data_IF_473275743065
#
_entry.id   IF_473275743065
#
_cell.length_a   1.000
_cell.length_b   1.000
_cell.length_c   1.000
_cell.angle_alpha   90.00
_cell.angle_beta   90.00
_cell.angle_gamma   90.00
#
_symmetry.space_group_name_H-M   'P 1'
#
loop_
_entity.id
_entity.type
_entity.pdbx_description
1 polymer ?
#
# COMPACT_ATOMS: atom_id res chain seq x y z
N UNK A 1 25.99 -11.39 -17.54
CA UNK A 1 27.15 -10.62 -17.46
C UNK A 1 27.36 -9.42 -18.58
N UNK A 2 26.92 -8.66 -17.81
CA UNK A 2 26.46 -6.94 -18.58
C UNK A 2 26.60 -5.79 -17.49
N UNK A 3 27.84 -5.75 -17.15
CA UNK A 3 28.42 -4.63 -16.21
C UNK A 3 28.45 -3.59 -17.10
N UNK A 4 27.62 -2.61 -17.53
CA UNK A 4 27.83 -1.75 -17.94
C UNK A 4 28.06 -0.39 -16.63
N UNK A 5 29.19 0.09 -16.69
CA UNK A 5 29.79 1.34 -15.76
C UNK A 5 29.00 2.31 -15.67
N UNK A 6 27.85 2.43 -14.46
CA UNK A 6 27.24 3.79 -14.03
C UNK A 6 28.37 5.06 -13.37
N UNK A 7 28.17 6.10 -14.51
CA UNK A 7 29.45 7.27 -14.20
C UNK A 7 28.74 8.03 -12.92
N UNK A 8 29.08 8.45 -11.57
CA UNK A 8 29.19 8.72 -10.48
C UNK A 8 28.12 9.21 -10.57
N UNK A 9 26.44 9.10 -10.87
CA UNK A 9 25.34 9.47 -10.39
C UNK A 9 24.32 8.39 -8.95
N UNK A 10 25.23 7.21 -9.70
CA UNK A 10 24.47 5.74 -8.49
C UNK A 10 24.97 6.48 -7.33
N UNK A 11 25.72 6.85 -6.86
CA UNK A 11 26.46 7.00 -5.65
C UNK A 11 25.59 8.30 -5.12
N UNK A 12 24.47 9.45 -5.81
CA UNK A 12 23.44 10.25 -4.87
C UNK A 12 22.52 9.40 -5.31
N UNK A 13 21.83 8.53 -5.94
CA UNK A 13 20.87 7.72 -5.94
C UNK A 13 20.79 6.69 -4.31
N UNK A 14 21.65 6.43 -3.87
CA UNK A 14 21.75 6.01 -2.42
C UNK A 14 21.39 6.51 -1.52
N UNK A 15 22.14 7.78 -1.82
CA UNK A 15 21.78 8.96 -0.30
C UNK A 15 20.60 8.89 -0.19
N UNK A 16 19.37 9.56 -1.37
CA UNK A 16 18.43 10.41 -1.24
C UNK A 16 17.29 9.46 -0.73
N UNK A 17 16.94 8.29 -0.83
CA UNK A 17 16.32 7.43 -0.13
C UNK A 17 16.63 7.41 1.15
N UNK A 18 17.85 7.49 1.72
CA UNK A 18 18.21 6.87 3.29
C UNK A 18 18.17 8.74 3.89
N UNK A 19 18.35 9.65 2.78
CA UNK A 19 17.84 11.33 3.58
C UNK A 19 16.69 11.22 3.65
N UNK A 20 15.89 10.50 2.24
CA UNK A 20 13.89 10.68 2.87
C UNK A 20 13.46 9.83 3.96
N UNK A 21 14.38 8.58 4.04
CA UNK A 21 13.69 7.87 5.69
C UNK A 21 14.30 8.81 6.62
N UNK A 22 15.22 8.90 6.59
CA UNK A 22 15.69 10.21 8.05
C UNK A 22 15.12 11.03 8.29
N UNK A 23 14.35 11.97 7.27
CA UNK A 23 13.23 13.03 7.15
C UNK A 23 12.06 12.63 7.79
N UNK A 24 11.45 11.09 7.41
CA UNK A 24 10.15 10.82 7.69
C UNK A 24 10.22 10.35 9.07
N UNK A 25 11.78 10.12 9.47
CA UNK A 25 11.43 9.41 11.02
C UNK A 25 12.07 11.01 11.80
N UNK A 26 12.48 11.26 11.58
CA UNK A 26 12.87 12.97 12.36
C UNK A 26 11.00 13.73 12.24
N UNK A 27 10.57 13.95 11.49
CA UNK A 27 9.34 14.33 11.37
C UNK A 27 8.56 13.43 11.76
N UNK A 28 8.13 12.43 12.14
CA UNK A 28 6.99 11.32 13.01
C UNK A 28 7.74 11.80 14.64
N UNK A 29 8.88 11.51 15.20
CA UNK A 29 9.25 12.14 16.40
C UNK A 29 9.40 13.68 16.96
N UNK A 30 9.46 14.56 15.57
CA UNK A 30 9.19 16.00 16.13
C UNK A 30 7.11 15.97 16.44
N UNK A 31 6.54 15.46 15.73
CA UNK A 31 5.19 15.33 15.42
C UNK A 31 4.81 14.64 17.35
N UNK A 32 5.72 13.64 17.59
CA UNK A 32 5.39 12.91 18.73
C UNK A 32 5.98 13.74 20.10
N UNK A 33 6.85 14.19 20.04
CA UNK A 33 7.74 15.32 21.05
C UNK A 33 6.93 16.59 21.10
N UNK A 34 5.81 16.97 19.88
CA UNK A 34 5.16 18.19 19.95
C UNK A 34 6.39 19.32 19.92
N UNK A 35 7.39 19.24 19.45
CA UNK A 35 8.41 20.33 19.02
C UNK A 35 8.35 20.81 17.66
N UNK A 36 7.10 21.56 17.56
CA UNK A 36 6.65 22.80 16.13
C UNK A 36 7.29 23.46 15.37
N UNK A 37 8.73 24.13 16.31
CA UNK A 37 9.55 24.48 16.05
C UNK A 37 10.46 23.67 14.75
N UNK A 38 10.37 22.74 14.42
CA UNK A 38 11.37 21.82 13.41
C UNK A 38 10.30 21.93 12.11
N UNK A 39 8.99 21.92 12.19
CA UNK A 39 8.06 21.30 12.03
C UNK A 39 8.21 22.00 10.25
N UNK A 40 8.36 23.04 9.81
CA UNK A 40 8.34 23.96 8.90
C UNK A 40 9.27 23.51 7.77
N UNK A 41 10.59 23.45 8.57
CA UNK A 41 11.97 23.10 7.97
C UNK A 41 11.48 21.53 7.25
N UNK A 42 10.85 20.76 7.98
CA UNK A 42 11.22 19.52 7.68
C UNK A 42 10.16 19.50 6.53
N UNK A 43 8.84 19.57 6.33
CA UNK A 43 7.98 19.89 5.39
C UNK A 43 8.68 20.37 4.03
N UNK A 44 9.50 21.51 4.22
CA UNK A 44 10.14 22.00 2.66
C UNK A 44 11.46 21.18 2.04
N UNK A 45 11.63 20.71 3.45
CA UNK A 45 13.08 19.50 3.33
C UNK A 45 12.51 18.54 2.29
N UNK A 46 11.21 17.92 3.20
CA UNK A 46 10.59 16.87 2.22
C UNK A 46 10.05 17.20 0.43
N UNK A 47 9.72 18.50 0.52
CA UNK A 47 9.06 18.78 -0.69
C UNK A 47 9.99 18.83 -1.35
N UNK A 48 11.26 19.69 -1.05
CA UNK A 48 12.51 19.71 -1.74
C UNK A 48 12.90 18.26 -2.06
N UNK A 49 13.02 16.85 -1.77
CA UNK A 49 13.63 15.92 -1.60
C UNK A 49 12.64 15.13 -2.93
N UNK A 50 11.54 15.27 -2.56
CA UNK A 50 10.18 14.60 -3.73
C UNK A 50 10.40 15.18 -5.05
N UNK A 51 10.69 16.85 -5.26
CA UNK A 51 11.20 17.22 -6.28
C UNK A 51 12.46 16.99 -7.17
N UNK A 52 13.36 16.88 -6.56
CA UNK A 52 14.47 16.21 -6.93
C UNK A 52 14.25 14.74 -7.21
N UNK A 53 13.58 14.23 -6.65
CA UNK A 53 12.88 12.46 -6.94
C UNK A 53 12.03 12.61 -8.22
N UNK A 54 11.60 13.60 -8.70
CA UNK A 54 10.51 14.04 -9.40
C UNK A 54 11.15 14.14 -10.70
N UNK A 55 12.03 15.00 -10.35
CA UNK A 55 12.64 15.62 -11.77
C UNK A 55 13.85 14.52 -12.07
N UNK A 56 14.44 13.75 -11.24
CA UNK A 56 14.93 12.28 -11.90
C UNK A 56 14.05 11.44 -12.52
N UNK A 57 13.29 11.59 -11.85
CA UNK A 57 12.35 10.26 -12.62
C UNK A 57 12.15 10.51 -13.82
N UNK A 58 12.06 11.94 -14.34
CA UNK A 58 11.83 12.25 -15.68
C UNK A 58 12.95 11.94 -16.76
N UNK A 59 13.90 11.80 -15.91
CA UNK A 59 15.55 11.82 -17.11
C UNK A 59 15.88 10.30 -17.10
N UNK A 60 15.10 9.52 -16.32
CA UNK A 60 15.48 7.89 -16.38
C UNK A 60 15.03 7.17 -17.24
N UNK A 61 15.87 6.30 -18.05
CA UNK A 61 15.74 5.29 -19.30
C UNK A 61 15.35 4.16 -18.39
N UNK A 62 16.19 3.86 -17.01
CA UNK A 62 16.43 2.75 -16.59
C UNK A 62 15.48 2.34 -15.48
N UNK A 63 13.78 1.65 -16.03
CA UNK A 63 13.11 1.12 -14.89
C UNK A 63 14.05 -0.55 -14.21
N UNK A 64 14.22 0.40 -12.78
CA UNK A 64 14.67 -0.94 -11.55
C UNK A 64 13.54 -1.90 -10.90
N UNK A 65 13.24 -3.01 -11.34
CA UNK A 65 11.96 -3.68 -11.16
C UNK A 65 12.33 -4.33 -9.46
N UNK A 66 13.73 -4.54 -9.07
CA UNK A 66 14.32 -4.86 -8.04
C UNK A 66 14.28 -3.29 -7.04
N UNK A 67 14.12 -2.33 -7.48
CA UNK A 67 13.32 -1.46 -6.28
C UNK A 67 12.13 -1.07 -5.66
N UNK A 68 11.14 -1.59 -6.00
CA UNK A 68 10.01 -2.05 -6.28
C UNK A 68 9.90 -3.12 -5.03
N UNK A 69 10.25 -4.33 -5.47
CA UNK A 69 10.73 -5.50 -4.71
C UNK A 69 11.16 -5.14 -3.35
N UNK A 70 11.80 -4.20 -3.14
CA UNK A 70 12.74 -3.69 -1.75
C UNK A 70 11.44 -2.74 -0.63
N UNK A 71 10.64 -2.16 -1.90
CA UNK A 71 9.79 -1.15 -1.16
C UNK A 71 8.34 -2.27 -0.93
N UNK A 72 8.37 -3.21 -1.40
CA UNK A 72 7.09 -4.65 -0.99
C UNK A 72 7.84 -5.26 0.60
N UNK A 73 8.95 -5.56 0.06
CA UNK A 73 9.52 -5.83 1.25
C UNK A 73 9.51 -4.78 2.63
N UNK A 74 9.90 -4.06 2.71
CA UNK A 74 9.59 -2.98 3.57
C UNK A 74 8.24 -2.85 3.98
N UNK A 75 7.36 -3.04 3.39
CA UNK A 75 5.71 -3.17 3.46
C UNK A 75 5.65 -4.51 4.47
N UNK A 76 5.82 -5.44 4.10
CA UNK A 76 5.78 -6.84 4.25
C UNK A 76 6.43 -6.79 5.83
N UNK A 77 7.46 -6.34 6.51
CA UNK A 77 7.90 -6.16 7.28
C UNK A 77 6.67 -5.34 8.30
N UNK A 78 6.69 -4.16 8.00
CA UNK A 78 5.71 -3.15 8.83
C UNK A 78 4.02 -3.90 9.02
N UNK A 79 3.32 -5.00 8.30
CA UNK A 79 2.51 -5.38 7.96
C UNK A 79 2.82 -6.32 9.62
N UNK A 80 3.82 -7.20 8.88
CA UNK A 80 4.07 -8.20 9.80
C UNK A 80 4.52 -7.70 11.76
N UNK A 81 5.15 -6.89 11.60
CA UNK A 81 5.64 -6.42 12.59
C UNK A 81 3.60 -5.71 13.64
N UNK A 82 2.89 -5.49 12.93
CA UNK A 82 1.36 -5.32 13.46
C UNK A 82 0.88 -6.34 13.84
N UNK A 83 0.83 -7.43 12.49
CA UNK A 83 0.31 -8.72 12.79
C UNK A 83 0.67 -9.26 13.72
N UNK A 84 1.67 -9.43 14.25
CA UNK A 84 2.40 -10.23 15.24
C UNK A 84 1.76 -9.05 16.82
N UNK A 85 1.59 -8.16 16.29
CA UNK A 85 1.11 -7.71 17.98
C UNK A 85 -0.45 -8.19 17.91
N UNK A 86 -1.47 -8.13 16.92
CA UNK A 86 -2.79 -8.30 17.17
C UNK A 86 -2.45 -10.00 17.31
N UNK A 87 -1.18 -11.06 16.96
CA UNK A 87 -1.80 -12.65 17.57
C UNK A 87 -1.07 -12.42 18.90
N UNK A 88 0.08 -11.70 19.53
CA UNK A 88 0.59 -11.65 21.05
C UNK A 88 -0.23 -11.12 22.16
N UNK A 89 -1.36 -9.96 21.59
CA UNK A 89 -2.31 -9.61 22.32
C UNK A 89 -3.55 -10.04 22.57
N UNK A 90 -3.28 -11.55 22.04
CA UNK A 90 -4.84 -11.96 21.72
C UNK A 90 -5.21 -12.37 23.30
N UNK A 91 -6.16 -12.14 23.91
CA UNK A 91 -6.48 -12.52 25.35
C UNK A 91 -7.37 -13.18 25.58
N UNK A 92 -7.56 -14.31 26.94
CA UNK A 92 -8.67 -15.41 26.43
C UNK A 92 -10.35 -14.95 25.98
N UNK A 93 -10.54 -13.38 26.56
CA UNK A 93 -11.73 -13.27 26.05
C UNK A 93 -11.96 -12.15 24.89
N UNK A 94 -11.08 -13.02 23.82
CA UNK A 94 -11.51 -12.31 22.59
C UNK A 94 -13.07 -12.03 22.00
N UNK A 95 -13.30 -10.49 21.72
CA UNK A 95 -14.30 -9.99 20.96
C UNK A 95 -13.87 -9.48 19.72
N UNK A 96 -14.35 -9.89 18.36
CA UNK A 96 -13.70 -9.77 17.10
C UNK A 96 -14.55 -8.56 16.89
N UNK A 97 -13.45 -7.67 16.25
CA UNK A 97 -14.37 -6.26 15.41
C UNK A 97 -15.49 -6.31 15.22
N UNK A 98 -15.68 -7.18 13.96
CA UNK A 98 -16.78 -7.92 13.19
C UNK A 98 -16.92 -9.02 13.44
N UNK A 99 -18.29 -9.64 12.67
CA UNK A 99 -18.64 -10.84 12.71
C UNK A 99 -17.82 -11.52 11.46
N UNK A 100 -17.05 -12.51 11.72
CA UNK A 100 -15.73 -13.06 10.39
C UNK A 100 -16.49 -13.42 8.99
N UNK A 101 -17.56 -14.34 8.87
CA UNK A 101 -18.55 -14.65 8.20
C UNK A 101 -19.62 -14.09 7.06
N UNK A 102 -19.25 -12.47 7.91
CA UNK A 102 -20.59 -11.42 7.04
C UNK A 102 -19.72 -10.50 6.53
N UNK A 103 -18.94 -8.81 6.84
CA UNK A 103 -18.73 -8.22 6.27
C UNK A 103 -17.80 -8.52 5.69
N UNK A 104 -16.59 -8.76 6.80
CA UNK A 104 -15.10 -9.14 6.29
C UNK A 104 -15.18 -10.29 5.01
N UNK A 105 -15.92 -11.29 5.39
CA UNK A 105 -15.59 -12.26 4.48
C UNK A 105 -15.74 -12.23 2.55
N UNK A 106 -16.90 -11.16 2.90
CA UNK A 106 -17.36 -10.89 1.97
C UNK A 106 -16.56 -9.64 1.19
N UNK A 107 -15.66 -8.86 1.76
CA UNK A 107 -14.57 -8.23 1.57
C UNK A 107 -13.38 -9.01 0.62
N UNK A 108 -13.23 -10.58 1.12
CA UNK A 108 -12.41 -11.34 0.77
C UNK A 108 -12.47 -11.48 -0.74
N UNK A 109 -14.01 -12.26 -1.13
CA UNK A 109 -14.60 -12.10 -2.35
C UNK A 109 -14.17 -10.93 -3.34
N UNK A 110 -14.51 -9.82 -2.54
CA UNK A 110 -14.05 -8.78 -3.72
C UNK A 110 -12.54 -8.47 -4.01
N UNK A 111 -12.00 -8.80 -3.14
CA UNK A 111 -10.37 -8.93 -3.35
C UNK A 111 -9.94 -9.82 -4.45
N UNK A 112 -10.35 -10.82 -3.83
CA UNK A 112 -9.77 -11.96 -4.73
C UNK A 112 -10.06 -11.87 -6.01
N UNK A 113 -11.40 -11.66 -6.47
CA UNK A 113 -11.97 -11.29 -7.30
C UNK A 113 -11.34 -10.46 -8.07
N UNK A 114 -11.44 -9.13 -8.01
CA UNK A 114 -10.18 -8.35 -8.46
C UNK A 114 -8.48 -8.41 -8.71
N UNK A 115 -8.43 -9.16 -8.39
CA UNK A 115 -7.23 -10.28 -8.43
C UNK A 115 -7.15 -11.12 -9.77
N UNK A 116 -8.09 -11.96 -9.82
CA UNK A 116 -8.54 -12.14 -11.08
C UNK A 116 -8.40 -11.65 -11.94
N UNK A 117 -9.20 -10.30 -12.26
CA UNK A 117 -9.50 -9.35 -13.20
C UNK A 117 -8.04 -8.82 -13.18
N UNK A 118 -7.94 -8.13 -12.59
CA UNK A 118 -6.02 -7.17 -12.97
C UNK A 118 -5.27 -8.23 -13.33
N UNK A 119 -5.31 -9.80 -13.03
CA UNK A 119 -4.49 -10.65 -14.04
C UNK A 119 -4.52 -10.50 -15.09
N UNK A 120 -6.37 -10.66 -15.42
CA UNK A 120 -6.91 -10.42 -16.97
C UNK A 120 -6.03 -9.49 -17.43
N UNK A 121 -6.48 -8.16 -16.98
CA UNK A 121 -6.23 -7.03 -17.71
C UNK A 121 -4.73 -7.09 -18.05
N UNK A 122 -3.40 -7.85 -17.36
CA UNK A 122 -2.10 -8.06 -17.63
C UNK A 122 -1.72 -8.94 -18.58
N UNK A 123 -2.49 -10.07 -18.43
CA UNK A 123 -2.40 -10.59 -19.94
C UNK A 123 -2.81 -10.38 -21.23
N UNK A 124 -3.86 -9.57 -21.23
CA UNK A 124 -4.31 -8.39 -22.23
C UNK A 124 -3.87 -7.53 -22.82
N UNK A 125 -2.77 -7.26 -22.33
CA UNK A 125 -1.95 -5.62 -22.12
C UNK A 125 -1.87 -5.14 -23.71
N UNK A 126 -2.41 -3.81 -23.59
CA UNK A 126 -2.23 -3.43 -25.01
C UNK A 126 -3.30 -4.02 -25.87
N UNK A 127 -4.54 -4.80 -25.87
CA UNK A 127 -5.78 -5.41 -26.35
C UNK A 127 -7.02 -4.12 -25.79
N UNK A 128 -7.74 -4.16 -26.91
CA UNK A 128 -9.36 -2.95 -27.18
C UNK A 128 -9.97 -3.50 -25.93
N UNK A 129 -9.72 -4.86 -25.21
CA UNK A 129 -11.06 -5.05 -24.33
C UNK A 129 -9.78 -4.90 -22.42
N UNK A 130 -8.52 -4.69 -22.66
CA UNK A 130 -8.25 -4.34 -21.85
C UNK A 130 -8.62 -3.54 -20.12
N UNK A 131 -8.85 -2.62 -21.17
CA UNK A 131 -9.49 -1.58 -19.65
C UNK A 131 -11.13 -2.03 -19.47
N UNK A 132 -12.05 -2.56 -20.18
CA UNK A 132 -12.81 -3.60 -19.17
C UNK A 132 -12.64 -4.31 -17.72
N UNK A 133 -11.60 -5.07 -17.99
CA UNK A 133 -11.09 -5.86 -16.86
C UNK A 133 -10.19 -5.23 -15.59
N UNK A 134 -9.81 -3.72 -16.08
CA UNK A 134 -8.98 -2.55 -15.27
C UNK A 134 -10.19 -2.25 -14.46
N UNK A 135 -11.14 -1.54 -15.20
CA UNK A 135 -13.11 -0.63 -14.84
C UNK A 135 -13.26 -1.73 -13.87
N UNK A 136 -13.26 -2.92 -14.24
CA UNK A 136 -14.06 -4.19 -13.28
C UNK A 136 -13.19 -4.19 -11.73
N UNK A 137 -11.91 -4.01 -12.06
CA UNK A 137 -10.71 -4.50 -10.76
C UNK A 137 -11.04 -2.84 -10.11
N UNK A 138 -10.84 -2.33 -10.23
CA UNK A 138 -11.24 -0.28 -9.79
C UNK A 138 -12.79 -0.59 -9.24
N UNK A 139 -13.46 -1.39 -9.89
CA UNK A 139 -15.14 -1.34 -9.23
C UNK A 139 -15.49 -2.16 -8.15
N UNK A 140 -14.58 -3.30 -8.21
CA UNK A 140 -14.67 -4.14 -7.12
C UNK A 140 -14.10 -3.63 -6.14
N UNK A 141 -12.49 -3.26 -6.05
CA UNK A 141 -12.18 -2.27 -4.69
C UNK A 141 -12.47 -1.51 -3.91
N UNK A 142 -13.55 -0.43 -5.27
CA UNK A 142 -14.12 0.82 -4.81
C UNK A 142 -15.44 0.10 -3.68
N UNK A 143 -15.42 -1.18 -4.41
CA UNK A 143 -16.81 -1.94 -3.61
C UNK A 143 -16.35 -2.35 -1.93
N UNK A 144 -14.92 -2.99 -1.72
CA UNK A 144 -14.41 -3.24 -0.97
C UNK A 144 -14.27 -1.62 0.37
N UNK A 145 -13.61 -0.87 -0.69
CA UNK A 145 -13.47 0.00 0.12
C UNK A 145 -15.07 1.15 1.07
N UNK A 146 -16.04 0.60 0.14
CA UNK A 146 -17.23 1.13 0.68
C UNK A 146 -17.84 0.37 1.78
N UNK A 147 -17.65 -1.35 1.84
CA UNK A 147 -18.12 -1.95 2.82
C UNK A 147 -16.97 -2.07 4.10
N UNK A 148 -15.48 -1.58 3.66
CA UNK A 148 -15.06 -1.47 5.21
C UNK A 148 -14.99 -0.02 6.14
N UNK A 149 -15.65 1.24 5.22
CA UNK A 149 -16.21 2.14 5.87
C UNK A 149 -17.64 1.74 6.39
N UNK A 150 -18.81 0.75 6.11
CA UNK A 150 -19.71 0.86 6.58
C UNK A 150 -19.42 -0.45 7.99
N UNK A 151 -18.46 -1.17 7.84
CA UNK A 151 -17.90 -1.62 8.96
C UNK A 151 -17.10 -1.05 10.47
N UNK A 152 -16.60 0.02 9.50
CA UNK A 152 -15.56 0.80 10.37
C UNK A 152 -17.04 1.90 11.47
N UNK A 153 -18.30 1.98 10.99
CA UNK A 153 -19.21 2.47 11.49
C UNK A 153 -19.96 1.98 12.52
N UNK A 154 -19.77 0.76 12.05
CA UNK A 154 -20.86 -0.39 13.01
C UNK A 154 -19.99 -0.86 14.31
N UNK A 155 -18.87 -0.69 14.28
CA UNK A 155 -18.01 -1.45 14.99
C UNK A 155 -18.31 -0.35 16.80
N UNK A 156 -18.25 -1.09 17.48
CA UNK A 156 -18.71 -1.06 19.22
C UNK A 156 -17.58 -0.75 19.58
N UNK A 157 -16.50 -1.34 19.50
CA UNK A 157 -15.24 -1.32 19.89
C UNK A 157 -14.35 -0.15 19.65
N UNK A 158 -13.50 0.25 20.70
CA UNK A 158 -12.87 1.60 20.76
C UNK A 158 -11.38 1.14 20.17
N UNK A 159 -9.94 2.49 19.98
CA UNK A 159 -9.71 1.81 19.63
C UNK A 159 -8.42 1.66 20.85
N UNK A 160 -8.91 1.96 21.86
CA UNK A 160 -8.26 2.60 23.20
C UNK A 160 -8.23 1.40 24.56
N UNK A 161 -9.51 0.65 23.72
CA UNK A 161 -10.12 -0.88 24.71
C UNK A 161 -8.93 -1.61 25.07
N UNK A 162 -8.63 -2.06 24.16
CA UNK A 162 -7.34 -3.48 24.44
C UNK A 162 -6.27 -2.89 23.50
N UNK A 163 -4.88 -3.56 23.73
CA UNK A 163 -3.92 -3.53 23.22
C UNK A 163 -4.33 -4.32 21.73
N UNK A 164 -5.19 -5.40 21.65
CA UNK A 164 -5.31 -6.29 20.80
C UNK A 164 -6.14 -5.11 19.83
N UNK A 165 -7.19 -4.74 20.47
CA UNK A 165 -7.87 -3.80 19.29
C UNK A 165 -7.12 -2.79 18.79
N UNK A 166 -6.76 -2.16 19.80
CA UNK A 166 -5.06 -1.22 19.08
C UNK A 166 -4.69 -1.34 18.13
N UNK A 167 -3.89 -2.77 17.82
CA UNK A 167 -3.07 -3.47 16.40
C UNK A 167 -3.91 -3.75 15.73
N UNK A 168 -5.26 -4.16 16.17
CA UNK A 168 -6.10 -4.45 15.05
C UNK A 168 -6.69 -3.21 14.00
N UNK A 169 -7.01 -2.32 14.68
CA UNK A 169 -7.14 -0.81 14.21
C UNK A 169 -6.33 -0.68 13.21
N UNK A 170 -5.33 -0.26 14.16
CA UNK A 170 -4.21 -0.02 13.15
C UNK A 170 -3.69 -0.73 11.71
N UNK A 171 -3.93 -2.00 11.75
CA UNK A 171 -4.10 -3.03 10.75
C UNK A 171 -4.72 -3.00 9.34
N UNK A 172 -6.00 -2.86 10.37
CA UNK A 172 -7.13 -2.44 9.16
C UNK A 172 -7.10 -1.47 8.67
N UNK A 173 -6.59 -0.19 9.60
CA UNK A 173 -6.30 1.23 8.69
C UNK A 173 -5.11 1.60 8.03
N UNK A 174 -4.19 0.71 8.24
CA UNK A 174 -2.67 0.54 7.73
C UNK A 174 -3.19 0.13 5.88
N UNK A 175 -4.12 -0.87 6.16
CA UNK A 175 -4.46 -2.05 4.69
C UNK A 175 -5.40 -0.87 3.83
N UNK A 176 -6.42 -0.36 4.59
CA UNK A 176 -7.10 0.65 3.60
C UNK A 176 -6.44 1.45 3.45
N UNK A 177 -5.76 2.32 3.89
CA UNK A 177 -4.55 3.33 3.15
C UNK A 177 -3.81 2.80 1.55
N UNK A 178 -3.30 1.15 1.61
CA UNK A 178 -2.44 0.79 0.63
C UNK A 178 -3.94 0.32 -0.40
N UNK A 179 -5.12 0.42 -0.04
CA UNK A 179 -6.16 -0.03 -0.92
C UNK A 179 -6.67 1.26 -1.72
N UNK A 180 -6.87 2.38 -1.19
CA UNK A 180 -6.81 3.56 -1.54
C UNK A 180 -5.64 3.80 -2.40
N UNK A 181 -4.18 4.03 -2.17
CA UNK A 181 -3.09 3.94 -2.91
C UNK A 181 -3.63 3.10 -4.36
N UNK A 182 -3.68 2.00 -4.30
CA UNK A 182 -3.35 0.86 -5.28
C UNK A 182 -4.99 1.30 -5.92
N UNK A 183 -6.14 1.95 -5.80
CA UNK A 183 -6.99 2.51 -6.57
C UNK A 183 -6.39 3.20 -7.32
N UNK A 184 -5.95 4.19 -6.76
CA UNK A 184 -5.17 5.77 -7.49
C UNK A 184 -4.67 4.95 -8.54
N UNK A 185 -3.45 4.55 -8.25
CA UNK A 185 -2.64 3.28 -8.90
C UNK A 185 -3.36 3.08 -10.21
N UNK A 186 -4.19 1.97 -10.28
CA UNK A 186 -5.18 1.72 -10.87
C UNK A 186 -6.13 2.78 -12.03
N UNK A 187 -6.38 3.52 -11.63
CA UNK A 187 -6.95 5.03 -12.38
C UNK A 187 -6.30 5.75 -13.14
N UNK A 188 -4.90 6.14 -12.86
CA UNK A 188 -4.11 6.46 -13.44
C UNK A 188 -3.62 5.92 -14.15
N UNK A 189 -3.31 4.43 -14.57
CA UNK A 189 -3.30 3.98 -15.41
C UNK A 189 -4.65 3.80 -16.51
N UNK A 190 -5.38 3.68 -16.13
CA UNK A 190 -7.14 3.65 -17.07
C UNK A 190 -6.95 5.02 -17.53
N UNK A 191 -6.76 6.18 -16.69
CA UNK A 191 -7.01 7.76 -17.39
C UNK A 191 -5.71 7.95 -18.35
N UNK A 192 -4.37 7.44 -17.72
CA UNK A 192 -3.39 7.87 -19.15
C UNK A 192 -3.38 6.41 -20.19
N UNK A 193 -4.19 5.58 -20.33
CA UNK A 193 -4.06 4.16 -20.73
C UNK A 193 -2.82 3.48 -21.39
N UNK A 194 -2.57 1.90 -21.09
CA UNK A 194 -1.63 1.00 -20.54
C UNK A 194 -0.87 1.54 -21.97
N UNK A 195 -1.50 1.77 -23.41
CA UNK A 195 -0.01 1.67 -23.89
C UNK A 195 0.89 2.82 -23.76
N UNK A 196 0.28 4.04 -22.96
CA UNK A 196 1.00 5.16 -22.87
C UNK A 196 2.07 4.93 -21.41
N UNK A 197 1.25 4.03 -20.51
CA UNK A 197 1.28 3.71 -19.35
C UNK A 197 2.75 2.45 -19.34
N UNK A 198 2.58 1.93 -20.36
CA UNK A 198 3.93 0.99 -21.18
C UNK A 198 3.69 -0.53 -19.92
N UNK A 199 4.68 -0.98 -20.49
CA UNK A 199 4.45 -2.26 -19.62
C UNK A 199 4.97 -2.51 -18.42
N UNK A 200 6.12 -1.60 -17.96
CA UNK A 200 7.06 -1.61 -16.65
C UNK A 200 5.62 -1.17 -15.73
N UNK A 201 5.02 0.16 -16.00
CA UNK A 201 3.88 0.88 -15.04
C UNK A 201 2.71 0.04 -14.72
N UNK A 202 2.55 -0.75 -15.84
CA UNK A 202 0.99 -1.70 -15.86
C UNK A 202 1.39 -2.46 -14.50
N UNK A 203 2.74 -3.20 -14.84
CA UNK A 203 3.29 -4.69 -14.34
C UNK A 203 3.30 -4.48 -12.48
N UNK A 204 3.80 -3.00 -12.42
CA UNK A 204 4.25 -2.88 -10.98
C UNK A 204 2.83 -2.26 -10.41
N UNK A 205 2.00 -1.40 -10.94
CA UNK A 205 0.63 -1.42 -10.42
C UNK A 205 -0.12 -2.95 -9.75
N UNK A 206 -0.16 -3.68 -10.63
CA UNK A 206 -0.51 -5.50 -10.78
C UNK A 206 0.18 -6.17 -9.48
N UNK A 207 1.14 -5.93 -9.69
CA UNK A 207 1.84 -6.32 -8.31
C UNK A 207 1.68 -5.91 -7.19
N UNK A 208 1.80 -4.47 -7.09
CA UNK A 208 1.36 -3.89 -6.05
C UNK A 208 -0.35 -4.21 -5.45
N UNK A 209 -1.41 -4.04 -6.23
CA UNK A 209 -2.77 -4.67 -6.17
C UNK A 209 -2.53 -6.28 -5.65
N UNK A 210 -1.69 -7.54 -6.20
CA UNK A 210 -2.28 -8.34 -5.27
C UNK A 210 -1.61 -8.44 -4.46
N UNK A 211 -0.29 -7.64 -4.27
CA UNK A 211 0.09 -7.75 -2.32
C UNK A 211 -0.73 -7.16 -1.60
N UNK A 212 -1.71 -6.06 -1.67
CA UNK A 212 -2.84 -5.49 -0.97
C UNK A 212 -4.06 -6.81 -0.55
N UNK A 213 -3.61 -7.61 -1.94
CA UNK A 213 -4.84 -8.79 -1.55
C UNK A 213 -4.27 -9.69 -1.21
N UNK A 214 -3.18 -9.79 -1.00
CA UNK A 214 -2.74 -10.71 0.01
C UNK A 214 -2.48 -10.52 1.57
N UNK A 215 -1.96 -9.00 1.54
CA UNK A 215 -2.23 -8.88 2.95
C UNK A 215 -3.39 -8.84 3.55
N UNK A 216 -5.10 -8.63 2.96
CA UNK A 216 -6.28 -8.86 3.03
C UNK A 216 -6.19 -10.11 3.74
N UNK A 217 -6.02 -10.87 3.31
CA UNK A 217 -6.30 -12.68 3.64
C UNK A 217 -5.80 -13.10 4.85
N UNK A 218 -4.20 -12.13 5.08
CA UNK A 218 -3.20 -12.15 6.62
C UNK A 218 -4.44 -11.20 7.55
N UNK A 219 -4.51 -10.12 7.12
CA UNK A 219 -5.60 -9.79 8.01
C UNK A 219 -6.72 -10.16 8.70
N UNK A 220 -7.85 -10.71 7.24
CA UNK A 220 -8.80 -11.44 7.36
C UNK A 220 -8.47 -12.76 8.84
N UNK A 221 -7.38 -13.03 8.57
CA UNK A 221 -7.24 -14.33 9.39
C UNK A 221 -6.77 -14.18 11.05
N UNK A 222 -5.75 -13.11 11.05
CA UNK A 222 -5.22 -12.71 12.15
C UNK A 222 -6.37 -11.77 13.08
N UNK A 223 -7.31 -10.93 12.46
CA UNK A 223 -7.84 -9.81 13.20
C UNK A 223 -9.18 -10.33 13.61
N UNK A 224 -9.58 -11.41 12.42
CA UNK A 224 -11.20 -11.72 12.60
C UNK A 224 -11.46 -13.32 12.86
N UNK A 225 -10.60 -14.15 12.40
CA UNK A 225 -10.48 -15.44 12.28
C UNK A 225 -9.99 -15.91 13.83
N UNK A 226 -8.65 -15.75 13.95
CA UNK A 226 -8.25 -16.44 15.39
C UNK A 226 -8.31 -15.48 16.18
#
# INVERSE_FOLDING_TARGET
MFLIACPCWASLVSFLPVFNASLVGVLLVTLFLWEISLLPILLVLSVVSLLFFWFDLQNVSLHYESAFWLFILSEVMAFGSLLTCCFWFDTCSFVSLSSPLEIPFLGCFLLLGSSITVTGFHHVLFWRYSYTLLGLTIFLGACFVCLQLYEMNEVFINLVDTSFHASSFCTVGLHFSHVLIGIVGLITILVIGSSKAGWYRCTIVTWYWHFVDYVWLFVYTFVYVC
#
